data_IF_471966734539
#
_entry.id   IF_471966734539
#
_cell.length_a   1.000
_cell.length_b   1.000
_cell.length_c   1.000
_cell.angle_alpha   90.00
_cell.angle_beta   90.00
_cell.angle_gamma   90.00
#
_symmetry.space_group_name_H-M   'P 1'
#
loop_
_entity.id
_entity.type
_entity.pdbx_description
1 polymer ?
#
# COMPACT_ATOMS: atom_id res chain seq x y z
N UNK A 1 -13.20 8.86 3.81
CA UNK A 1 -12.02 8.58 3.84
C UNK A 1 -10.69 9.05 4.30
N UNK A 2 -10.18 9.82 4.06
CA UNK A 2 -8.65 10.07 4.46
C UNK A 2 -8.85 10.24 5.84
N UNK A 3 -9.57 10.91 6.81
CA UNK A 3 -9.42 11.35 7.66
C UNK A 3 -9.93 10.18 8.71
N UNK A 4 -11.25 9.30 8.30
CA UNK A 4 -11.30 8.21 8.86
C UNK A 4 -10.03 6.65 8.97
N UNK A 5 -9.48 6.87 7.46
CA UNK A 5 -8.02 5.92 7.68
C UNK A 5 -7.20 6.51 8.91
N UNK A 6 -7.12 7.95 9.06
CA UNK A 6 -5.63 8.88 10.37
C UNK A 6 -6.38 7.96 11.38
N UNK A 7 -8.08 8.02 11.69
CA UNK A 7 -8.37 7.82 13.03
C UNK A 7 -8.03 6.69 13.47
N UNK A 8 -8.32 5.83 12.52
CA UNK A 8 -7.90 4.00 12.33
C UNK A 8 -6.68 3.71 12.30
N UNK A 9 -5.84 4.58 12.15
CA UNK A 9 -4.25 4.48 12.66
C UNK A 9 -3.83 5.15 13.29
N UNK A 10 -4.48 6.18 14.19
CA UNK A 10 -3.89 6.82 14.93
C UNK A 10 -3.27 8.11 15.18
N UNK A 11 -3.40 8.47 13.54
CA UNK A 11 -3.01 9.94 13.07
C UNK A 11 -3.15 10.55 13.42
N UNK A 12 -2.45 11.92 13.93
CA UNK A 12 -2.81 13.21 14.18
C UNK A 12 -3.04 14.39 13.57
N UNK A 13 -3.04 13.70 12.30
CA UNK A 13 -3.55 14.61 10.77
C UNK A 13 -3.63 13.10 9.65
N UNK A 14 -4.50 13.59 8.24
CA UNK A 14 -4.78 12.85 7.30
C UNK A 14 -3.43 12.79 6.47
N UNK A 15 -3.03 11.95 6.27
CA UNK A 15 -2.24 11.51 4.94
C UNK A 15 -2.71 11.20 3.65
N UNK A 16 -4.23 11.33 3.39
CA UNK A 16 -5.06 11.61 2.42
C UNK A 16 -6.00 12.66 2.22
N UNK A 17 -5.84 13.61 1.33
CA UNK A 17 -6.67 14.85 1.10
C UNK A 17 -7.08 14.89 -0.24
N UNK A 18 -7.89 15.78 -0.55
CA UNK A 18 -8.08 16.31 -1.70
C UNK A 18 -7.14 17.07 -2.63
N UNK A 19 -6.40 17.96 -1.33
CA UNK A 19 -5.37 19.13 -1.60
C UNK A 19 -4.18 18.24 -1.69
N UNK A 20 -3.85 17.24 -1.40
CA UNK A 20 -2.75 16.34 -1.12
C UNK A 20 -2.30 15.87 -2.69
N UNK A 21 -3.84 15.41 -2.57
CA UNK A 21 -4.10 14.58 -4.17
C UNK A 21 -3.86 15.56 -5.24
N UNK A 22 -4.39 16.58 -5.57
CA UNK A 22 -4.24 17.69 -6.56
C UNK A 22 -3.06 18.11 -7.15
N UNK A 23 -1.70 17.57 -5.61
CA UNK A 23 -0.39 18.53 -5.98
C UNK A 23 0.74 17.00 -5.43
N UNK A 24 -0.19 15.95 -6.39
CA UNK A 24 0.66 14.85 -6.09
C UNK A 24 0.11 13.86 -7.82
N UNK A 25 1.26 13.04 -7.74
CA UNK A 25 0.98 11.66 -8.66
C UNK A 25 0.12 10.52 -7.94
N UNK A 26 -0.08 10.83 -7.42
CA UNK A 26 -0.34 9.54 -6.11
C UNK A 26 -2.14 9.03 -6.94
N UNK A 27 -2.20 7.88 -7.12
CA UNK A 27 -3.54 8.01 -7.61
C UNK A 27 -4.13 6.93 -6.33
N UNK A 28 -5.71 7.04 -6.19
CA UNK A 28 -6.53 6.69 -5.16
C UNK A 28 -7.56 5.87 -5.58
N UNK A 29 -7.44 4.30 -5.14
CA UNK A 29 -8.75 3.69 -5.56
C UNK A 29 -9.89 3.90 -4.61
N UNK A 30 -10.70 3.91 -4.72
CA UNK A 30 -12.61 4.01 -4.13
C UNK A 30 -12.95 2.74 -4.30
N UNK A 31 -13.27 2.54 -3.05
CA UNK A 31 -14.67 1.11 -3.29
C UNK A 31 -15.74 1.58 -3.08
N UNK A 32 -17.15 1.47 -3.69
CA UNK A 32 -18.07 2.04 -3.58
C UNK A 32 -18.90 1.07 -3.27
N UNK A 33 -20.01 1.17 -2.50
CA UNK A 33 -20.99 0.02 -2.06
C UNK A 33 -22.37 0.45 -2.76
N UNK A 34 -22.63 -0.49 -4.11
CA UNK A 34 -24.20 -0.01 -4.99
C UNK A 34 -24.94 -0.17 -3.49
N UNK A 35 -25.24 -0.93 -2.77
CA UNK A 35 -26.44 -1.18 -2.20
C UNK A 35 -26.86 0.11 -0.96
N UNK A 36 -25.38 0.51 -0.50
CA UNK A 36 -25.56 1.64 0.13
C UNK A 36 -25.57 3.46 -0.56
N UNK A 37 -26.39 3.11 -1.54
CA UNK A 37 -26.44 4.03 -2.33
C UNK A 37 -25.38 5.01 -2.71
N UNK A 38 -24.54 4.64 -3.47
CA UNK A 38 -23.49 5.19 -3.38
C UNK A 38 -21.60 5.80 -2.49
N UNK A 39 -21.88 5.08 -0.92
CA UNK A 39 -21.18 5.56 0.14
C UNK A 39 -19.92 4.72 -0.81
N UNK A 40 -19.03 5.60 -0.17
CA UNK A 40 -17.86 5.22 0.04
C UNK A 40 -17.13 4.25 0.77
N UNK A 41 -16.35 2.86 0.72
CA UNK A 41 -16.32 1.81 1.60
C UNK A 41 -15.44 1.91 2.33
N UNK A 42 -14.39 1.81 0.85
CA UNK A 42 -12.88 1.88 1.05
C UNK A 42 -12.11 2.60 -0.26
N UNK A 43 -10.69 2.89 0.13
CA UNK A 43 -9.90 3.79 0.00
C UNK A 43 -8.76 3.03 -0.02
N UNK A 44 -7.59 2.85 -1.23
CA UNK A 44 -6.19 2.63 -1.54
C UNK A 44 -5.62 3.53 -2.28
N UNK A 45 -4.41 4.74 -1.49
CA UNK A 45 -3.59 5.34 -1.91
C UNK A 45 -2.55 4.61 -2.29
N UNK A 46 -1.78 4.76 -4.07
CA UNK A 46 -0.53 3.98 -3.88
C UNK A 46 0.03 5.56 -4.83
N UNK A 47 1.50 5.42 -4.55
CA UNK A 47 2.42 6.47 -5.43
C UNK A 47 3.42 5.91 -5.83
N UNK A 48 4.55 6.14 -6.94
CA UNK A 48 5.59 5.76 -7.33
C UNK A 48 6.83 7.22 -6.11
N UNK A 49 7.74 6.50 -5.67
CA UNK A 49 8.81 7.03 -4.43
C UNK A 49 9.84 6.58 -5.29
N UNK A 50 11.05 7.73 -4.97
CA UNK A 50 12.34 7.24 -5.18
C UNK A 50 12.89 6.67 -3.49
N UNK A 51 12.87 5.56 -3.57
CA UNK A 51 13.32 5.36 -1.84
C UNK A 51 15.03 4.36 -2.19
N UNK A 52 16.09 4.90 -1.21
CA UNK A 52 17.37 4.04 -0.85
C UNK A 52 16.64 2.36 0.20
N UNK A 53 17.04 1.41 -0.63
CA UNK A 53 16.39 0.40 0.45
C UNK A 53 17.93 -0.55 0.03
N UNK A 54 17.95 -1.54 1.40
CA UNK A 54 18.83 -2.48 1.43
C UNK A 54 17.90 -4.10 1.17
N UNK A 55 18.89 -4.72 0.36
CA UNK A 55 18.80 -6.19 0.21
C UNK A 55 19.55 -7.24 1.25
N UNK A 56 18.92 -8.36 1.09
CA UNK A 56 19.10 -9.57 2.44
C UNK A 56 20.80 -9.30 2.60
N UNK A 57 21.94 -9.05 1.47
CA UNK A 57 23.19 -8.55 1.41
C UNK A 57 23.92 -7.63 1.69
N UNK A 58 23.05 -6.43 2.36
CA UNK A 58 22.89 -4.71 2.89
C UNK A 58 23.25 -4.43 1.81
N UNK A 59 23.17 -4.65 0.50
CA UNK A 59 23.69 -4.18 -0.66
C UNK A 59 22.85 -2.77 -0.77
N UNK A 60 23.03 -1.77 -0.98
CA UNK A 60 22.29 -0.36 -1.35
C UNK A 60 21.82 -0.27 -2.57
N UNK A 61 20.59 -0.12 -2.86
CA UNK A 61 19.59 0.40 -4.06
C UNK A 61 19.02 1.54 -4.03
N UNK A 62 19.50 2.45 -5.32
CA UNK A 62 17.72 3.40 -5.51
C UNK A 62 17.28 2.67 -6.59
N UNK A 63 15.58 2.92 -6.23
CA UNK A 63 15.14 1.98 -6.61
C UNK A 63 13.31 3.37 -6.68
N UNK A 64 12.96 3.18 -7.60
CA UNK A 64 11.64 3.78 -7.87
C UNK A 64 10.38 2.86 -8.25
N UNK A 65 9.97 2.05 -7.11
CA UNK A 65 8.85 1.63 -6.86
C UNK A 65 7.55 2.27 -6.80
N UNK A 66 6.31 1.24 -7.06
CA UNK A 66 5.06 1.70 -6.64
C UNK A 66 4.70 1.60 -5.45
N UNK A 67 4.30 2.28 -4.14
CA UNK A 67 4.03 2.37 -3.30
C UNK A 67 2.82 2.28 -2.37
N UNK A 68 2.10 1.54 -1.60
CA UNK A 68 0.94 1.72 -1.07
C UNK A 68 1.52 2.67 -0.21
N UNK A 69 0.58 4.01 0.26
CA UNK A 69 0.75 5.22 0.97
C UNK A 69 -0.50 5.30 1.93
N UNK A 70 -1.58 4.91 1.50
CA UNK A 70 -2.71 5.10 2.61
C UNK A 70 -3.61 3.82 2.44
N UNK A 71 -4.46 2.74 3.04
CA UNK A 71 -5.24 2.06 2.81
C UNK A 71 -5.83 1.66 4.00
N UNK A 72 -7.36 2.02 3.65
CA UNK A 72 -8.08 1.76 5.04
C UNK A 72 -9.62 1.07 4.03
N UNK A 73 -9.94 0.46 4.70
CA UNK A 73 -11.86 -0.50 4.30
C UNK A 73 -12.52 0.09 5.54
N UNK A 74 -13.98 1.01 5.84
CA UNK A 74 -14.51 1.52 6.80
C UNK A 74 -15.07 0.53 7.64
N UNK A 75 -14.73 0.72 9.03
CA UNK A 75 -15.07 -0.04 10.06
C UNK A 75 -16.03 -1.36 10.10
N UNK A 76 -17.48 -0.70 9.74
CA UNK A 76 -18.59 -1.87 9.67
C UNK A 76 -18.44 -2.56 7.95
N UNK A 77 -16.96 -2.42 7.49
CA UNK A 77 -16.68 -3.47 6.61
C UNK A 77 -15.96 -4.27 5.95
N UNK A 78 -15.22 -3.95 7.32
CA UNK A 78 -14.10 -4.87 7.24
C UNK A 78 -14.22 -6.09 7.60
N UNK A 79 -13.38 -7.07 6.91
CA UNK A 79 -13.37 -8.72 7.26
C UNK A 79 -14.63 -9.82 6.38
N UNK A 80 -15.03 -8.31 5.34
CA UNK A 80 -16.34 -9.07 4.23
C UNK A 80 -15.05 -9.30 3.43
N UNK A 81 -14.15 -9.10 3.09
CA UNK A 81 -13.21 -9.41 1.41
C UNK A 81 -12.72 -8.20 0.45
N UNK A 82 -13.84 -7.31 1.12
CA UNK A 82 -13.39 -5.78 -0.01
C UNK A 82 -12.21 -5.33 0.43
N UNK A 83 -11.26 -5.13 1.29
CA UNK A 83 -10.07 -4.91 1.28
C UNK A 83 -9.13 -5.60 -0.08
N UNK A 84 -9.70 -7.00 0.00
CA UNK A 84 -9.09 -8.08 -1.25
C UNK A 84 -9.22 -7.43 -2.70
N UNK A 85 -10.39 -7.26 -2.68
CA UNK A 85 -11.56 -6.41 -3.95
C UNK A 85 -10.34 -4.95 -4.62
N UNK A 86 -10.34 -4.50 -3.50
CA UNK A 86 -9.57 -3.36 -4.01
C UNK A 86 -8.17 -3.42 -4.11
N UNK A 87 -7.32 -4.02 -3.61
CA UNK A 87 -6.23 -4.24 -3.61
C UNK A 87 -6.35 -5.08 -5.11
N UNK A 88 -6.46 -6.25 -5.16
CA UNK A 88 -6.43 -6.91 -6.59
C UNK A 88 -6.99 -6.00 -7.66
N UNK A 89 -7.95 -4.96 -7.94
CA UNK A 89 -7.96 -4.11 -8.59
C UNK A 89 -7.05 -3.38 -8.56
N UNK A 90 -6.18 -2.73 -8.00
CA UNK A 90 -4.87 -1.77 -8.38
C UNK A 90 -3.76 -2.73 -8.62
N UNK A 91 -3.43 -3.89 -8.32
CA UNK A 91 -2.24 -4.96 -9.05
C UNK A 91 -2.75 -5.12 -10.21
N UNK A 92 -3.84 -5.64 -11.11
CA UNK A 92 -3.98 -5.81 -12.28
C UNK A 92 -4.04 -4.56 -12.96
N UNK A 93 -4.37 -3.18 -12.43
CA UNK A 93 -4.37 -2.34 -13.14
C UNK A 93 -3.26 -1.72 -13.22
N UNK A 94 -2.64 -1.40 -12.39
CA UNK A 94 -1.10 -1.39 -12.45
C UNK A 94 0.35 -2.52 -12.88
N UNK A 95 -0.37 -3.51 -13.20
CA UNK A 95 0.37 -4.83 -13.61
C UNK A 95 1.90 -4.72 -12.78
N UNK A 96 1.50 -5.14 -11.48
CA UNK A 96 2.54 -5.32 -10.64
C UNK A 96 2.28 -6.78 -9.65
N UNK A 97 2.78 -7.68 -9.44
CA UNK A 97 3.06 -8.60 -8.29
C UNK A 97 3.03 -7.44 -7.10
N UNK A 98 2.43 -8.03 -5.57
CA UNK A 98 2.61 -7.83 -4.49
C UNK A 98 3.91 -7.67 -3.79
N UNK A 99 4.59 -8.74 -4.45
CA UNK A 99 6.06 -8.67 -3.52
C UNK A 99 6.79 -7.47 -4.43
N UNK A 100 6.95 -6.67 -5.09
CA UNK A 100 7.07 -6.06 -5.77
C UNK A 100 6.74 -4.26 -5.55
N UNK A 101 6.04 -3.78 -4.93
CA UNK A 101 5.52 -3.01 -3.88
C UNK A 101 5.89 -2.63 -2.43
N UNK A 102 6.57 -1.58 -2.57
CA UNK A 102 6.68 -0.82 -1.16
C UNK A 102 5.77 -0.30 0.21
N UNK A 103 5.67 -0.86 1.06
CA UNK A 103 4.55 -0.25 1.83
C UNK A 103 4.87 0.35 2.67
N UNK A 104 4.56 1.39 2.73
CA UNK A 104 4.71 3.17 4.21
C UNK A 104 4.15 2.66 5.30
N UNK A 105 5.01 2.62 6.27
CA UNK A 105 4.59 2.02 7.36
C UNK A 105 3.16 0.83 7.65
N UNK A 106 3.24 0.09 7.24
CA UNK A 106 2.07 -0.86 7.02
C UNK A 106 1.36 -1.56 8.60
N UNK A 107 0.28 -0.92 8.76
CA UNK A 107 -0.23 -1.42 10.00
C UNK A 107 -0.21 -3.40 10.03
N UNK A 108 -0.01 -3.57 11.60
CA UNK A 108 -0.32 -5.20 11.82
C UNK A 108 -1.15 -5.54 10.99
N UNK A 109 -2.69 -5.05 11.19
CA UNK A 109 -3.46 -5.57 10.01
C UNK A 109 -3.63 -5.77 8.71
N UNK A 110 -2.66 -4.67 8.03
CA UNK A 110 -2.17 -4.70 6.77
C UNK A 110 -1.22 -5.72 6.32
N UNK A 111 -0.17 -6.03 7.32
CA UNK A 111 1.10 -6.94 7.73
C UNK A 111 0.03 -8.58 7.67
N UNK A 112 -0.91 -8.40 8.35
CA UNK A 112 -1.47 -9.98 8.15
C UNK A 112 -2.32 -10.10 6.62
N UNK A 113 -2.99 -8.93 6.32
CA UNK A 113 -3.96 -9.29 5.23
C UNK A 113 -3.01 -9.65 4.01
N UNK A 114 -1.68 -8.77 4.04
CA UNK A 114 -0.47 -9.12 2.88
C UNK A 114 -0.28 -10.93 3.17
N UNK A 115 0.19 -11.26 4.15
CA UNK A 115 0.81 -12.85 4.42
C UNK A 115 -0.99 -13.71 4.12
N UNK A 116 -1.66 -13.72 4.56
CA UNK A 116 -2.91 -14.61 4.36
C UNK A 116 -3.18 -13.94 3.17
N UNK A 117 -3.15 -13.08 2.14
CA UNK A 117 -3.92 -13.04 0.49
C UNK A 117 -2.68 -13.26 -0.35
N UNK A 118 -1.01 -13.25 -0.19
CA UNK A 118 -0.17 -13.13 -1.08
C UNK A 118 0.73 -14.06 -0.63
N UNK A 119 1.00 -14.26 0.58
CA UNK A 119 2.42 -15.17 1.23
C UNK A 119 3.21 -14.28 1.19
N UNK A 120 3.26 -13.10 1.42
CA UNK A 120 3.79 -12.39 2.22
C UNK A 120 4.26 -12.42 3.30
N UNK A 121 5.54 -13.30 3.64
CA UNK A 121 6.17 -13.33 5.20
C UNK A 121 7.23 -12.79 5.32
N UNK A 122 8.15 -12.76 4.28
CA UNK A 122 9.27 -12.63 4.68
C UNK A 122 9.84 -10.98 4.50
N UNK A 123 9.66 -10.28 5.55
CA UNK A 123 9.54 -8.60 5.76
C UNK A 123 11.53 -8.76 5.07
N UNK A 124 12.14 -7.83 4.64
CA UNK A 124 13.70 -6.95 4.67
C UNK A 124 12.92 -6.22 5.40
N UNK A 125 14.17 -6.29 6.52
CA UNK A 125 14.22 -4.97 7.56
C UNK A 125 14.19 -3.40 6.64
N UNK A 126 13.87 -2.32 7.01
CA UNK A 126 14.46 -0.79 6.22
C UNK A 126 14.68 0.10 6.91
N UNK A 127 15.64 0.95 6.72
CA UNK A 127 16.29 2.21 7.45
C UNK A 127 15.47 3.35 7.80
N UNK A 128 14.67 3.02 7.03
CA UNK A 128 13.52 4.13 6.50
C UNK A 128 11.82 3.49 7.21
N UNK A 129 11.00 3.84 6.69
CA UNK A 129 9.60 3.74 7.42
C UNK A 129 8.71 2.69 6.18
N UNK A 130 9.47 2.37 5.12
CA UNK A 130 9.07 1.26 4.29
C UNK A 130 9.57 -0.13 4.60
N UNK A 131 8.18 -0.50 3.68
CA UNK A 131 8.55 -2.27 4.01
C UNK A 131 8.48 -2.94 2.92
N UNK A 132 9.35 -3.77 2.40
CA UNK A 132 9.18 -4.53 1.25
C UNK A 132 9.58 -6.00 1.87
N UNK A 133 9.40 -6.75 0.96
CA UNK A 133 8.97 -8.25 1.25
C UNK A 133 10.18 -9.05 0.22
N UNK A 134 10.27 -10.16 0.33
CA UNK A 134 11.60 -11.26 -0.58
C UNK A 134 10.43 -11.26 -1.48
N UNK A 135 11.26 -11.18 -2.68
CA UNK A 135 10.81 -11.45 -4.04
C UNK A 135 11.30 -9.56 -4.93
N UNK A 136 11.23 -8.60 -4.00
CA UNK A 136 11.17 -7.66 -4.50
C UNK A 136 12.36 -6.85 -5.23
N UNK A 137 13.73 -7.70 -5.35
CA UNK A 137 14.43 -7.27 -6.34
C UNK A 137 14.90 -8.36 -7.18
N UNK A 138 13.73 -9.27 -7.32
CA UNK A 138 13.88 -10.65 -8.57
C UNK A 138 14.23 -9.92 -9.63
N UNK A 139 13.60 -9.19 -10.12
CA UNK A 139 13.26 -8.51 -11.27
C UNK A 139 14.47 -7.48 -11.72
N UNK A 140 14.84 -6.80 -10.69
CA UNK A 140 15.50 -5.31 -11.30
C UNK A 140 16.78 -5.37 -11.54
N UNK A 141 17.48 -5.14 -12.81
CA UNK A 141 18.67 -5.10 -13.67
C UNK A 141 19.52 -4.58 -11.77
N UNK A 142 20.43 -4.98 -11.09
CA UNK A 142 21.37 -4.99 -10.82
C UNK A 142 22.62 -3.81 -11.36
N UNK A 143 22.15 -2.40 -10.83
CA UNK A 143 23.38 -1.75 -11.48
C UNK A 143 24.64 -1.81 -10.99
N UNK A 144 25.03 -2.36 -11.73
CA UNK A 144 26.70 -2.82 -10.95
C UNK A 144 27.39 -1.50 -11.05
#
# INVERSE_FOLDING_TARGET
>A
MGRASAIAQGLNKPITSGERLRNSEHLVYLLIDPEGKGTVVGLLKVGSKNLYVYDHTGAHHEVKPLCVLDFYVHESKQRMGLGKILYEHMLKEANVLPQDLAIDKPSENFLAFLFKYYGLEHIIPQSNNYVVFDGFFADRPVTM
#
